data_IF_108188568039
#
_entry.id   IF_108188568039
#
_cell.length_a   1.000
_cell.length_b   1.000
_cell.length_c   1.000
_cell.angle_alpha   90.00
_cell.angle_beta   90.00
_cell.angle_gamma   90.00
#
_symmetry.space_group_name_H-M   'P 1'
#
loop_
_entity.id
_entity.type
_entity.pdbx_description
1 polymer ?
#
# COMPACT_ATOMS: atom_id res chain seq x y z
N UNK A 1 24.35 -64.87 -103.40
CA UNK A 1 23.27 -63.30 -104.09
C UNK A 1 21.65 -63.88 -103.33
N UNK A 2 21.11 -64.42 -104.40
CA UNK A 2 19.22 -64.36 -103.27
C UNK A 2 19.81 -64.44 -101.80
N UNK A 3 20.54 -65.64 -100.95
CA UNK A 3 20.82 -65.98 -99.86
C UNK A 3 21.30 -64.95 -98.97
N UNK A 4 21.85 -64.03 -99.17
CA UNK A 4 22.75 -63.21 -98.67
C UNK A 4 21.73 -61.69 -98.43
N UNK A 5 21.28 -61.45 -100.03
CA UNK A 5 20.10 -60.55 -99.53
C UNK A 5 19.08 -60.71 -98.67
N UNK A 6 18.74 -62.07 -98.56
CA UNK A 6 17.68 -62.66 -97.66
C UNK A 6 18.31 -62.47 -96.41
N UNK A 7 19.16 -62.46 -95.43
CA UNK A 7 19.86 -62.35 -94.24
C UNK A 7 20.04 -61.16 -93.95
N UNK A 8 20.14 -60.33 -94.76
CA UNK A 8 20.29 -58.70 -94.64
C UNK A 8 19.42 -58.04 -94.08
N UNK A 9 18.03 -58.65 -95.08
CA UNK A 9 16.43 -58.00 -94.73
C UNK A 9 16.22 -58.15 -93.41
N UNK A 10 16.58 -60.09 -92.93
CA UNK A 10 16.04 -60.34 -91.81
C UNK A 10 16.73 -59.31 -90.63
N UNK A 11 18.19 -58.99 -90.50
CA UNK A 11 19.08 -58.65 -90.08
C UNK A 11 18.36 -56.98 -90.37
N UNK A 12 18.13 -56.74 -90.60
CA UNK A 12 17.39 -54.97 -90.47
C UNK A 12 16.20 -55.04 -89.98
N UNK A 13 15.39 -55.74 -90.10
CA UNK A 13 14.11 -56.23 -89.40
C UNK A 13 14.29 -56.19 -87.84
N UNK A 14 15.07 -56.99 -87.71
CA UNK A 14 15.15 -57.43 -86.55
C UNK A 14 16.00 -56.02 -85.57
N UNK A 15 17.27 -55.56 -86.12
CA UNK A 15 17.48 -54.28 -85.67
C UNK A 15 16.48 -53.27 -85.57
N UNK A 16 15.71 -53.43 -86.68
CA UNK A 16 14.32 -52.22 -86.46
C UNK A 16 12.99 -52.73 -85.20
N UNK A 17 12.86 -53.69 -85.18
CA UNK A 17 12.76 -54.13 -83.74
C UNK A 17 13.02 -54.15 -82.75
N UNK A 18 14.05 -54.25 -82.29
CA UNK A 18 14.73 -53.82 -81.20
C UNK A 18 14.79 -52.44 -80.64
N UNK A 19 14.91 -51.23 -81.87
CA UNK A 19 14.79 -50.10 -82.16
C UNK A 19 13.53 -49.49 -81.52
N UNK A 20 12.61 -50.52 -82.22
CA UNK A 20 11.06 -50.38 -81.69
C UNK A 20 10.82 -50.26 -80.21
N UNK A 21 11.52 -51.88 -79.94
CA UNK A 21 11.37 -51.93 -78.25
C UNK A 21 11.96 -51.42 -77.42
N UNK A 22 13.14 -50.33 -77.49
CA UNK A 22 13.82 -49.63 -76.64
C UNK A 22 13.00 -48.03 -76.83
N UNK A 23 12.24 -47.69 -77.74
CA UNK A 23 11.74 -46.52 -78.19
C UNK A 23 10.09 -46.76 -77.17
N UNK A 24 9.52 -48.04 -77.19
CA UNK A 24 8.67 -48.46 -76.48
C UNK A 24 8.80 -48.29 -74.38
N UNK A 25 10.01 -48.87 -74.45
CA UNK A 25 10.43 -48.86 -73.35
C UNK A 25 11.03 -47.38 -73.15
N UNK A 26 11.55 -46.20 -73.49
CA UNK A 26 11.53 -45.47 -72.99
C UNK A 26 10.12 -44.59 -72.88
N UNK A 27 9.58 -44.60 -74.02
CA UNK A 27 7.80 -43.85 -73.59
C UNK A 27 6.99 -44.47 -72.75
N UNK A 28 7.15 -45.45 -72.16
CA UNK A 28 6.37 -46.27 -70.53
C UNK A 28 7.59 -45.65 -69.55
N UNK A 29 8.84 -45.65 -69.53
CA UNK A 29 9.39 -44.99 -68.56
C UNK A 29 9.20 -43.58 -68.55
N UNK A 30 9.06 -42.75 -69.52
CA UNK A 30 8.51 -41.49 -69.34
C UNK A 30 7.44 -41.20 -68.79
N UNK A 31 6.46 -41.92 -69.25
CA UNK A 31 5.14 -41.58 -68.56
C UNK A 31 5.19 -42.09 -66.93
N UNK A 32 5.68 -42.72 -66.85
CA UNK A 32 6.07 -43.27 -65.24
C UNK A 32 6.82 -42.28 -64.14
N UNK A 33 7.87 -41.51 -65.09
CA UNK A 33 8.80 -40.35 -64.41
C UNK A 33 7.23 -39.30 -63.94
N UNK A 34 6.50 -39.19 -65.34
CA UNK A 34 5.67 -38.04 -64.94
C UNK A 34 4.63 -38.13 -64.75
N UNK A 35 4.31 -39.38 -64.10
CA UNK A 35 3.03 -39.90 -62.96
C UNK A 35 3.58 -39.62 -61.47
N UNK A 36 4.90 -39.62 -61.85
CA UNK A 36 5.63 -40.06 -60.26
C UNK A 36 5.70 -38.00 -59.45
N UNK A 37 6.06 -37.21 -60.94
CA UNK A 37 6.20 -36.12 -60.83
C UNK A 37 5.26 -35.25 -60.26
N UNK A 38 3.95 -36.01 -60.66
CA UNK A 38 2.53 -35.25 -60.81
C UNK A 38 2.23 -35.80 -58.90
N UNK A 39 2.65 -36.85 -58.66
CA UNK A 39 2.23 -37.46 -57.06
C UNK A 39 2.89 -36.22 -56.56
N UNK A 40 4.56 -36.14 -56.45
CA UNK A 40 5.47 -35.00 -55.81
C UNK A 40 4.81 -33.92 -55.46
N UNK A 41 4.20 -33.23 -56.63
CA UNK A 41 3.56 -32.11 -56.82
C UNK A 41 2.44 -31.96 -55.97
N UNK A 42 1.91 -32.80 -56.03
CA UNK A 42 0.61 -33.25 -54.85
C UNK A 42 0.77 -33.53 -53.76
N UNK A 43 2.09 -34.07 -53.20
CA UNK A 43 2.51 -33.98 -51.61
C UNK A 43 2.92 -32.54 -51.17
N UNK A 44 3.75 -32.42 -51.97
CA UNK A 44 4.35 -30.81 -51.60
C UNK A 44 2.76 -30.05 -51.89
N UNK A 45 2.07 -29.49 -52.39
CA UNK A 45 0.90 -28.88 -52.20
C UNK A 45 0.33 -29.32 -50.97
N UNK A 46 0.08 -30.13 -50.28
CA UNK A 46 -0.66 -30.82 -49.37
C UNK A 46 0.62 -30.11 -47.59
N UNK A 47 1.92 -30.74 -47.92
CA UNK A 47 2.56 -30.42 -47.15
C UNK A 47 2.64 -28.87 -46.90
N UNK A 48 2.63 -28.25 -47.72
CA UNK A 48 2.51 -26.75 -47.88
C UNK A 48 0.89 -26.17 -46.95
N UNK A 49 0.15 -26.79 -47.73
CA UNK A 49 -1.29 -26.43 -47.04
C UNK A 49 -1.69 -27.15 -45.59
N UNK A 50 -0.71 -27.88 -44.89
CA UNK A 50 -0.55 -28.23 -43.76
C UNK A 50 0.25 -27.43 -42.74
N UNK A 51 1.36 -27.48 -43.49
CA UNK A 51 2.21 -26.02 -42.91
C UNK A 51 1.84 -24.88 -42.35
N UNK A 52 1.06 -24.11 -43.20
CA UNK A 52 0.54 -23.08 -43.34
C UNK A 52 -0.82 -23.43 -42.21
N UNK A 53 -2.16 -24.61 -42.21
CA UNK A 53 -2.66 -24.37 -41.15
C UNK A 53 -1.88 -24.34 -39.84
N UNK A 54 -0.75 -25.64 -39.82
CA UNK A 54 -0.10 -25.41 -38.45
C UNK A 54 0.25 -24.16 -37.98
N UNK A 55 0.84 -22.95 -38.88
CA UNK A 55 1.29 -21.34 -38.25
C UNK A 55 0.10 -21.05 -38.26
N UNK A 56 -1.00 -20.70 -38.47
CA UNK A 56 -2.17 -20.46 -38.23
C UNK A 56 -2.75 -20.63 -36.66
N UNK A 57 -2.64 -22.50 -36.57
CA UNK A 57 -3.09 -22.94 -34.95
C UNK A 57 -1.87 -21.88 -34.30
N UNK A 58 -0.92 -22.12 -34.44
CA UNK A 58 0.08 -21.42 -33.64
C UNK A 58 -0.05 -20.12 -33.20
N UNK A 59 -0.16 -19.08 -34.24
CA UNK A 59 -0.82 -17.53 -34.43
C UNK A 59 -2.08 -17.90 -32.98
N UNK A 60 -2.57 -18.33 -33.54
CA UNK A 60 -4.12 -18.47 -32.50
C UNK A 60 -3.42 -18.85 -31.02
N UNK A 61 -2.94 -20.20 -30.91
CA UNK A 61 -2.91 -19.98 -29.55
C UNK A 61 -1.60 -19.23 -28.86
N UNK A 62 -1.05 -18.75 -29.72
CA UNK A 62 -0.07 -17.16 -28.63
C UNK A 62 -1.29 -16.32 -28.64
N UNK A 63 -1.89 -15.91 -29.34
CA UNK A 63 -2.68 -14.71 -28.86
C UNK A 63 -4.12 -15.34 -28.04
N UNK A 64 -4.09 -16.28 -27.57
CA UNK A 64 -4.70 -17.07 -26.42
C UNK A 64 -4.11 -16.96 -25.56
N UNK A 65 -2.80 -17.00 -25.38
CA UNK A 65 -2.18 -17.00 -24.12
C UNK A 65 -1.60 -15.93 -24.07
N UNK A 66 -1.46 -14.74 -24.53
CA UNK A 66 -1.69 -13.39 -24.85
C UNK A 66 -2.62 -13.10 -23.80
N UNK A 67 -3.93 -13.16 -23.93
CA UNK A 67 -5.12 -12.58 -23.49
C UNK A 67 -4.93 -13.03 -22.36
N UNK A 68 -4.91 -14.38 -21.88
CA UNK A 68 -4.76 -15.12 -20.66
C UNK A 68 -4.04 -14.38 -19.81
N UNK A 69 -2.76 -13.93 -20.22
CA UNK A 69 -1.56 -13.16 -19.61
C UNK A 69 -2.26 -11.60 -19.24
N UNK A 70 -3.12 -11.17 -20.12
CA UNK A 70 -3.55 -9.94 -19.96
C UNK A 70 -4.46 -10.13 -18.75
N UNK A 71 -5.12 -11.04 -19.05
CA UNK A 71 -6.39 -10.92 -18.09
C UNK A 71 -6.04 -11.34 -16.41
N UNK A 72 -4.59 -12.39 -16.20
CA UNK A 72 -4.21 -13.12 -15.18
C UNK A 72 -3.60 -11.03 -14.64
N UNK A 73 -2.80 -10.38 -15.28
CA UNK A 73 -2.37 -9.43 -14.69
C UNK A 73 -3.16 -8.16 -14.29
N UNK A 74 -4.66 -8.51 -14.96
CA UNK A 74 -5.29 -7.24 -14.38
C UNK A 74 -6.09 -7.91 -13.52
N UNK A 75 -6.33 -9.10 -13.12
CA UNK A 75 -6.55 -10.00 -11.87
C UNK A 75 -5.93 -9.57 -10.60
N UNK A 76 -4.73 -9.94 -11.26
CA UNK A 76 -3.43 -9.46 -9.58
C UNK A 76 -3.10 -8.22 -9.40
N UNK A 77 -3.75 -6.90 -10.13
CA UNK A 77 -3.89 -5.16 -10.09
C UNK A 77 -5.01 -5.37 -9.08
N UNK A 78 -6.73 -5.89 -9.65
CA UNK A 78 -7.65 -5.74 -8.89
C UNK A 78 -7.73 -6.72 -7.51
N UNK A 79 -6.72 -7.74 -7.15
CA UNK A 79 -6.10 -8.39 -5.84
C UNK A 79 -5.53 -7.35 -5.41
N UNK A 80 -4.69 -6.70 -5.98
CA UNK A 80 -3.49 -5.87 -5.07
C UNK A 80 -4.40 -4.85 -4.03
N UNK A 81 -5.01 -4.01 -5.33
CA UNK A 81 -6.39 -3.16 -4.96
C UNK A 81 -7.05 -3.45 -3.78
N UNK A 82 -7.68 -4.48 -4.08
CA UNK A 82 -8.49 -4.98 -2.88
C UNK A 82 -7.66 -5.02 -1.55
N UNK A 83 -6.57 -5.60 -1.61
CA UNK A 83 -5.72 -5.46 -0.44
C UNK A 83 -5.56 -4.08 0.35
N UNK A 84 -5.13 -3.18 -0.47
CA UNK A 84 -5.17 -1.74 -0.25
C UNK A 84 -6.21 -1.29 0.48
N UNK A 85 -7.29 -1.40 -0.27
CA UNK A 85 -8.75 -1.11 0.45
C UNK A 85 -9.11 -2.00 1.55
N UNK A 86 -8.66 -3.05 1.54
CA UNK A 86 -8.97 -3.70 3.81
C UNK A 86 -7.88 -2.80 4.03
N UNK A 87 -6.82 -2.54 3.90
CA UNK A 87 -5.67 -2.24 4.89
C UNK A 87 -6.54 -0.86 5.04
N UNK A 88 -6.91 0.06 4.19
CA UNK A 88 -6.96 1.41 4.12
C UNK A 88 -8.37 1.59 5.37
N UNK A 89 -9.27 0.92 4.99
CA UNK A 89 -10.87 0.47 5.71
C UNK A 89 -10.49 0.00 7.30
N UNK A 90 -9.55 -0.67 6.91
CA UNK A 90 -8.82 -1.26 8.91
C UNK A 90 -8.17 -0.31 9.52
N UNK A 91 -7.60 0.37 9.07
CA UNK A 91 -6.62 1.74 9.74
C UNK A 91 -7.72 2.82 10.07
N UNK A 92 -8.63 3.49 9.04
CA UNK A 92 -9.79 4.31 9.36
C UNK A 92 -10.87 3.43 10.35
N UNK A 93 -10.59 2.17 10.75
CA UNK A 93 -11.65 1.53 11.58
C UNK A 93 -11.03 1.90 13.13
N UNK A 94 -9.41 1.40 13.05
CA UNK A 94 -8.66 1.63 14.25
C UNK A 94 -8.62 3.37 14.68
N UNK A 95 -8.56 4.74 13.12
CA UNK A 95 -7.91 5.93 13.92
C UNK A 95 -9.66 5.77 14.40
N UNK A 96 -10.86 5.73 14.25
CA UNK A 96 -12.40 5.45 14.31
C UNK A 96 -12.03 5.42 16.31
N UNK A 97 -12.05 4.12 16.45
CA UNK A 97 -12.02 3.72 17.83
C UNK A 97 -11.09 4.73 19.08
N UNK A 98 -9.66 4.80 18.70
CA UNK A 98 -8.80 5.73 19.06
C UNK A 98 -9.34 6.93 19.31
N UNK A 99 -10.13 7.55 18.48
CA UNK A 99 -10.73 8.92 18.47
C UNK A 99 -12.32 8.71 19.25
N UNK A 100 -12.61 7.45 19.89
CA UNK A 100 -14.42 7.60 19.88
C UNK A 100 -14.07 7.44 21.47
N UNK A 101 -12.65 6.97 22.01
CA UNK A 101 -11.94 6.66 23.08
C UNK A 101 -11.21 7.57 24.04
N UNK A 102 -11.02 8.78 23.04
CA UNK A 102 -10.29 9.71 23.61
C UNK A 102 -10.80 11.09 23.82
N UNK A 103 -12.47 11.09 22.82
CA UNK A 103 -13.77 12.09 23.04
C UNK A 103 -14.51 11.28 23.98
N UNK A 104 -14.79 10.79 24.76
CA UNK A 104 -15.66 9.79 25.62
C UNK A 104 -14.78 10.29 26.80
N UNK A 105 -13.95 10.03 27.21
CA UNK A 105 -13.00 10.23 28.25
C UNK A 105 -12.66 11.96 28.22
N UNK A 106 -12.38 12.69 27.44
CA UNK A 106 -12.07 13.87 27.56
C UNK A 106 -13.45 14.74 28.17
N UNK A 107 -14.24 14.55 27.54
CA UNK A 107 -15.70 14.93 27.67
C UNK A 107 -16.31 14.50 28.98
N UNK A 108 -16.36 13.27 29.93
CA UNK A 108 -16.35 13.14 30.65
C UNK A 108 -15.90 13.56 31.96
N UNK A 109 -14.49 14.15 31.65
CA UNK A 109 -13.24 14.75 32.19
C UNK A 109 -13.45 16.63 32.27
N UNK A 110 -13.29 17.02 31.12
CA UNK A 110 -14.46 18.61 31.13
C UNK A 110 -15.59 18.73 31.87
N UNK A 111 -16.30 18.11 32.85
CA UNK A 111 -17.22 18.71 33.16
C UNK A 111 -17.29 18.03 34.54
N UNK A 112 -16.56 17.89 35.29
CA UNK A 112 -16.10 17.61 36.72
C UNK A 112 -14.75 18.56 36.86
N UNK A 113 -15.28 19.38 38.07
CA UNK A 113 -14.15 20.12 39.11
C UNK A 113 -13.14 19.52 39.68
N UNK A 114 -11.89 19.35 39.10
CA UNK A 114 -10.90 18.53 39.53
C UNK A 114 -10.84 18.53 41.05
N UNK A 115 -10.73 17.76 41.85
CA UNK A 115 -10.05 18.24 43.21
C UNK A 115 -8.40 18.42 43.37
N UNK A 116 -7.81 19.09 44.10
CA UNK A 116 -7.20 19.87 44.55
C UNK A 116 -7.02 19.42 46.15
N UNK A 117 -5.79 18.94 46.82
CA UNK A 117 -5.92 18.77 48.42
C UNK A 117 -5.92 20.02 49.42
N UNK A 118 -6.85 20.22 50.27
CA UNK A 118 -6.87 20.87 51.07
C UNK A 118 -5.89 22.40 51.61
N UNK A 119 -5.56 23.89 51.32
CA UNK A 119 -4.86 24.35 51.88
C UNK A 119 -4.73 25.13 52.91
N UNK A 120 -4.40 25.30 54.15
CA UNK A 120 -4.51 25.66 55.22
C UNK A 120 -3.40 26.67 55.90
N UNK A 121 -2.62 26.64 54.86
CA UNK A 121 -1.59 27.49 55.12
C UNK A 121 0.03 27.13 55.04
N UNK A 122 0.11 25.87 55.70
CA UNK A 122 1.45 24.63 56.09
C UNK A 122 2.11 24.09 54.76
N UNK A 123 1.60 23.97 54.04
CA UNK A 123 2.04 23.35 52.68
C UNK A 123 1.79 23.74 51.34
N UNK A 124 2.28 25.36 51.16
CA UNK A 124 1.97 26.00 50.09
C UNK A 124 2.91 24.92 48.76
N UNK A 125 4.27 25.09 48.62
CA UNK A 125 5.26 24.51 47.59
C UNK A 125 4.59 23.31 47.02
N UNK A 126 4.00 22.40 47.67
CA UNK A 126 3.09 20.79 47.35
C UNK A 126 2.16 21.52 47.27
N UNK A 127 0.85 22.08 47.50
CA UNK A 127 0.27 22.71 46.67
C UNK A 127 0.12 23.54 45.71
N UNK A 128 1.19 24.22 45.44
CA UNK A 128 1.02 25.13 44.31
C UNK A 128 1.60 23.75 42.85
N UNK A 129 2.41 22.96 43.44
CA UNK A 129 3.21 22.10 42.37
C UNK A 129 1.69 20.83 41.91
N UNK A 130 0.69 20.64 42.44
CA UNK A 130 -0.30 19.82 42.26
C UNK A 130 -1.00 21.11 41.96
N UNK A 131 -1.31 22.36 41.94
CA UNK A 131 -2.28 23.05 40.94
C UNK A 131 -1.55 23.23 39.60
N UNK A 132 -0.30 23.54 39.93
CA UNK A 132 0.77 23.33 38.42
C UNK A 132 0.67 21.92 37.48
N UNK A 133 0.86 21.40 37.73
CA UNK A 133 0.55 19.76 37.46
C UNK A 133 -0.71 20.01 36.69
N UNK A 134 -1.70 20.13 37.43
CA UNK A 134 -3.02 19.79 36.79
C UNK A 134 -3.52 21.11 35.97
N UNK A 135 -2.79 22.13 35.48
CA UNK A 135 -2.74 22.80 34.50
C UNK A 135 -2.19 22.56 33.45
N UNK A 136 -0.91 21.93 33.55
CA UNK A 136 -0.32 21.22 32.31
C UNK A 136 -0.90 20.07 31.99
N UNK A 137 -1.93 19.26 32.62
CA UNK A 137 -2.37 18.23 32.19
C UNK A 137 -3.27 18.40 30.87
N UNK A 138 -3.66 19.95 30.69
CA UNK A 138 -4.74 19.58 29.47
C UNK A 138 -6.21 19.19 29.69
N UNK A 139 -6.26 18.50 31.01
CA UNK A 139 -7.50 17.20 30.76
C UNK A 139 -8.57 18.69 31.57
N UNK A 140 -8.46 19.47 32.08
CA UNK A 140 -9.29 20.37 32.43
C UNK A 140 -9.38 21.88 31.96
N UNK A 141 -10.12 22.36 31.75
CA UNK A 141 -10.35 23.92 31.58
C UNK A 141 -9.67 24.93 32.96
N UNK A 142 -9.61 25.94 32.27
CA UNK A 142 -9.13 26.91 33.06
C UNK A 142 -10.00 27.26 33.90
N UNK A 143 -11.40 27.62 33.52
CA UNK A 143 -12.37 27.69 34.78
C UNK A 143 -12.67 26.25 35.71
N UNK A 144 -12.42 25.57 35.50
CA UNK A 144 -12.51 23.89 36.25
C UNK A 144 -11.50 23.99 37.36
N UNK A 145 -10.29 24.35 36.68
CA UNK A 145 -8.92 24.63 37.86
C UNK A 145 -8.69 25.59 38.48
N UNK A 146 -9.54 26.69 37.82
CA UNK A 146 -9.86 27.79 38.74
C UNK A 146 -10.64 27.85 39.88
N UNK A 147 -11.91 27.30 39.99
CA UNK A 147 -12.69 26.76 41.02
C UNK A 147 -11.88 25.61 41.71
N UNK A 148 -11.06 24.52 41.57
CA UNK A 148 -10.50 23.81 42.43
C UNK A 148 -9.38 24.53 43.15
N UNK A 149 -8.82 25.21 42.56
CA UNK A 149 -8.35 26.35 43.49
C UNK A 149 -8.62 27.23 44.55
N UNK A 150 -9.97 27.73 44.33
CA UNK A 150 -11.09 28.06 44.92
C UNK A 150 -11.59 27.64 46.17
N UNK A 151 -11.63 26.27 45.95
CA UNK A 151 -12.51 25.42 46.61
C UNK A 151 -11.38 24.77 47.86
N UNK A 152 -10.33 24.76 47.31
CA UNK A 152 -9.31 24.22 47.99
C UNK A 152 -8.69 24.70 49.42
N UNK A 153 -8.62 26.33 49.04
CA UNK A 153 -8.53 27.02 50.29
C UNK A 153 -9.35 26.73 51.62
N UNK A 154 -9.20 26.45 52.89
CA UNK A 154 -9.49 26.63 54.39
C UNK A 154 -9.10 27.35 55.12
N UNK A 155 -9.97 27.66 56.56
CA UNK A 155 -9.79 28.68 57.46
C UNK A 155 -9.31 29.86 56.79
N UNK A 156 -7.93 30.38 57.11
CA UNK A 156 -7.62 31.77 57.32
C UNK A 156 -6.86 32.00 55.89
N UNK A 157 -6.72 31.33 54.92
CA UNK A 157 -6.06 31.03 54.06
C UNK A 157 -7.16 31.58 52.67
N UNK A 158 -8.88 31.39 53.51
CA UNK A 158 -9.94 31.24 52.10
C UNK A 158 -9.98 32.84 52.07
N UNK A 159 -9.56 33.76 53.10
CA UNK A 159 -9.82 35.05 52.99
C UNK A 159 -8.96 35.79 52.10
N UNK A 160 -8.43 35.29 51.59
CA UNK A 160 -7.66 35.65 49.98
C UNK A 160 -8.52 35.90 48.60
N UNK A 161 -9.43 35.02 48.61
CA UNK A 161 -10.70 35.07 47.93
C UNK A 161 -11.65 36.45 47.68
N UNK A 162 -11.51 37.56 48.77
CA UNK A 162 -12.13 38.36 48.81
C UNK A 162 -10.56 39.50 47.83
N UNK A 163 -9.77 39.68 47.72
CA UNK A 163 -8.75 40.01 46.70
C UNK A 163 -8.50 39.48 45.49
N UNK A 164 -9.58 38.50 44.88
CA UNK A 164 -9.11 38.15 44.09
C UNK A 164 -10.59 38.34 42.75
N UNK A 165 -10.50 38.67 42.15
CA UNK A 165 -11.80 39.31 41.05
C UNK A 165 -12.56 37.59 41.00
N UNK A 166 -12.96 37.54 40.06
CA UNK A 166 -14.22 36.07 39.78
C UNK A 166 -13.67 35.75 38.06
N UNK A 167 -13.15 36.50 37.68
CA UNK A 167 -12.68 36.34 36.08
C UNK A 167 -11.10 36.04 36.58
N UNK A 168 -10.39 35.89 37.35
CA UNK A 168 -8.89 35.55 37.21
C UNK A 168 -9.16 33.98 36.78
N UNK A 169 -7.75 33.90 36.08
CA UNK A 169 -7.03 32.73 35.54
C UNK A 169 -6.84 32.06 36.85
N UNK A 170 -6.28 30.71 36.47
CA UNK A 170 -5.99 29.44 37.55
C UNK A 170 -4.04 30.52 37.67
N UNK A 171 -3.74 30.73 36.59
CA UNK A 171 -2.22 32.05 36.39
C UNK A 171 -2.10 32.63 37.26
N UNK A 172 -3.32 33.55 37.47
CA UNK A 172 -3.65 34.39 37.90
C UNK A 172 -3.66 34.32 39.83
N UNK A 173 -4.42 33.50 39.78
CA UNK A 173 -4.69 33.04 41.36
C UNK A 173 -3.71 32.43 41.64
N UNK A 174 -2.58 31.37 41.24
CA UNK A 174 -1.27 30.70 41.81
C UNK A 174 -0.28 31.84 42.12
N UNK A 175 -0.31 33.34 41.04
CA UNK A 175 0.70 33.89 41.26
C UNK A 175 0.47 34.72 42.64
N UNK A 176 -1.11 35.29 42.99
CA UNK A 176 -1.50 35.97 43.97
C UNK A 176 -1.14 35.14 45.11
N UNK A 177 -1.56 33.98 45.32
CA UNK A 177 -0.94 33.05 46.16
C UNK A 177 0.28 32.61 46.53
N UNK A 178 1.12 33.34 45.48
CA UNK A 178 2.82 33.21 45.66
C UNK A 178 3.22 33.95 46.87
N UNK A 179 2.48 35.51 46.14
CA UNK A 179 2.63 36.81 46.94
C UNK A 179 2.53 36.44 48.33
N UNK A 180 1.29 36.16 49.13
CA UNK A 180 1.21 36.05 50.30
C UNK A 180 1.52 34.68 50.89
N UNK A 181 2.14 33.35 50.16
CA UNK A 181 2.02 32.35 51.35
C UNK A 181 3.52 31.69 50.40
N UNK A 182 4.08 32.39 49.75
CA UNK A 182 5.75 31.78 48.90
C UNK A 182 6.23 31.73 49.90
N UNK A 183 7.44 31.03 50.26
CA UNK A 183 8.67 31.47 50.23
C UNK A 183 9.30 32.55 49.83
N UNK A 184 9.41 34.24 50.83
CA UNK A 184 10.36 34.90 50.73
C UNK A 184 11.41 34.72 50.32
N UNK A 185 12.17 34.14 49.66
CA UNK A 185 14.00 34.04 49.52
C UNK A 185 14.67 35.12 49.85
N UNK A 186 14.33 35.84 50.56
CA UNK A 186 15.33 36.92 51.34
C UNK A 186 16.80 37.02 50.99
N UNK A 187 17.09 37.67 49.77
CA UNK A 187 18.39 38.11 50.17
C UNK A 187 18.41 39.26 49.91
N UNK A 188 17.59 39.74 51.01
CA UNK A 188 17.54 41.36 51.53
C UNK A 188 18.58 41.47 53.04
N UNK A 189 19.58 41.67 53.09
CA UNK A 189 20.05 42.17 54.04
C UNK A 189 19.61 42.96 55.10
N UNK A 190 19.50 42.56 56.30
CA UNK A 190 19.04 43.19 57.70
C UNK A 190 20.19 44.03 57.79
N UNK A 191 20.09 45.08 57.49
CA UNK A 191 21.11 46.55 57.74
C UNK A 191 20.49 46.72 59.09
N UNK A 192 21.33 45.73 60.22
CA UNK A 192 21.51 46.77 61.42
C UNK A 192 22.86 47.50 60.78
N UNK A 193 22.20 49.03 61.22
CA UNK A 193 23.25 49.78 61.47
C UNK A 193 23.00 49.99 62.78
N UNK A 194 24.14 48.74 63.93
CA UNK A 194 24.62 49.44 64.62
C UNK A 194 25.70 50.88 64.89
N UNK A 195 25.39 52.10 65.17
CA UNK A 195 26.12 53.15 65.57
C UNK A 195 26.20 52.79 67.14
N UNK A 196 26.58 52.88 68.11
CA UNK A 196 26.85 53.28 69.16
C UNK A 196 28.19 54.37 68.99
N UNK A 197 28.12 55.17 69.47
CA UNK A 197 28.42 55.99 70.88
C UNK A 197 27.91 57.13 71.74
#
# INVERSE_FOLDING_TARGET
MLKDEERSHRMMLEQRLVLENEFERKRQAEKELLRNIEQLELQESALLQQRSRNELLDREIAMRRMKDDDMNRRLEVLKQKERVLKNKVQQKNDNFMIREVTTNDQIKLSTRIPTLPSFDGKNFEEWKLEAVCMMRTGLYSDYAVSQAIRNSLKGDTRRILLTIKPSESAEELIAKMTENFGEVKSGERIVQDTKGK
#
